data_IF_267666970110
#
_entry.id   IF_267666970110
#
_cell.length_a   1.000
_cell.length_b   1.000
_cell.length_c   1.000
_cell.angle_alpha   90.00
_cell.angle_beta   90.00
_cell.angle_gamma   90.00
#
_symmetry.space_group_name_H-M   'P 1'
#
loop_
_entity.id
_entity.type
_entity.pdbx_description
1 polymer ?
#
# COMPACT_ATOMS: atom_id res chain seq x y z
N UNK A 1 18.89 -7.43 8.65
CA UNK A 1 17.67 -8.91 7.66
C UNK A 1 17.83 -8.54 6.61
N UNK A 2 16.78 -9.90 6.24
CA UNK A 2 17.31 -10.10 4.50
C UNK A 2 16.12 -9.71 4.06
N UNK A 3 15.78 -8.76 4.41
CA UNK A 3 14.56 -8.06 3.65
C UNK A 3 15.14 -7.60 2.50
N UNK A 4 14.88 -7.89 1.43
CA UNK A 4 14.71 -6.99 0.23
C UNK A 4 14.07 -6.05 0.00
N UNK A 5 12.90 -5.55 0.02
CA UNK A 5 12.17 -4.79 -0.12
C UNK A 5 12.16 -3.58 0.89
N UNK A 6 11.98 -2.37 1.50
CA UNK A 6 11.51 -1.29 1.77
C UNK A 6 9.87 -1.60 2.25
N UNK A 7 9.11 -1.63 1.13
CA UNK A 7 7.56 -1.87 1.13
C UNK A 7 7.46 -2.91 0.19
N UNK A 8 6.38 -3.34 0.59
CA UNK A 8 5.14 -4.21 -0.51
C UNK A 8 4.02 -3.20 -0.35
N UNK A 9 3.79 -2.80 -1.94
CA UNK A 9 2.75 -2.54 -1.93
C UNK A 9 1.31 -2.99 -2.66
N UNK A 10 0.09 -2.41 -1.77
CA UNK A 10 -1.39 -2.98 -2.20
C UNK A 10 -1.87 -1.98 -2.46
N UNK A 11 -2.60 -2.26 -3.54
CA UNK A 11 -3.57 -1.46 -4.58
C UNK A 11 -5.11 -1.96 -4.91
N UNK A 12 -6.05 -1.27 -4.88
CA UNK A 12 -6.32 0.03 -6.34
C UNK A 12 -6.65 -0.47 -7.53
N UNK A 13 -6.02 -2.11 -8.08
CA UNK A 13 -6.09 -2.06 -9.59
C UNK A 13 -7.56 -1.86 -10.21
N UNK A 14 -7.64 -0.52 -11.23
CA UNK A 14 -9.21 -0.26 -11.74
C UNK A 14 -9.69 -1.25 -12.38
N UNK A 15 -10.92 -1.54 -11.80
CA UNK A 15 -12.20 -2.18 -12.74
C UNK A 15 -13.11 -1.03 -13.36
N UNK A 16 -13.20 -0.73 -14.23
CA UNK A 16 -14.10 0.33 -15.27
C UNK A 16 -15.25 1.16 -14.77
N UNK A 17 -15.48 1.61 -13.51
CA UNK A 17 -16.50 1.98 -12.54
C UNK A 17 -15.59 3.05 -11.20
N UNK A 18 -14.43 2.70 -10.90
CA UNK A 18 -13.66 3.41 -9.68
C UNK A 18 -13.06 4.79 -10.81
N UNK A 19 -13.69 6.01 -9.76
CA UNK A 19 -13.25 7.48 -10.33
C UNK A 19 -12.12 7.82 -10.19
N UNK A 20 -11.55 7.17 -8.81
CA UNK A 20 -10.16 7.17 -9.08
C UNK A 20 -8.85 6.31 -9.42
N UNK A 21 -8.28 7.04 -9.70
CA UNK A 21 -6.78 6.06 -11.13
C UNK A 21 -6.23 5.29 -9.60
N UNK A 22 -6.44 4.76 -8.69
CA UNK A 22 -5.48 4.39 -8.10
C UNK A 22 -4.41 3.80 -8.80
N UNK A 23 -4.56 2.99 -9.79
CA UNK A 23 -3.37 2.42 -10.78
C UNK A 23 -1.99 3.97 -10.67
N UNK A 24 -2.93 5.06 -11.48
CA UNK A 24 -2.22 6.81 -11.22
C UNK A 24 -1.57 6.58 -10.10
N UNK A 25 -2.21 6.40 -8.85
CA UNK A 25 -1.32 6.72 -7.78
C UNK A 25 -0.29 5.93 -7.27
N UNK A 26 -0.31 4.41 -7.53
CA UNK A 26 0.06 3.14 -6.97
C UNK A 26 1.24 2.75 -7.97
N UNK A 27 1.26 3.12 -9.31
CA UNK A 27 2.26 2.79 -10.20
C UNK A 27 2.78 4.25 -10.79
N UNK A 28 2.56 5.13 -10.85
CA UNK A 28 3.02 6.28 -10.90
C UNK A 28 3.75 7.27 -9.69
N UNK A 29 2.33 7.79 -9.00
CA UNK A 29 3.18 9.09 -8.06
C UNK A 29 3.67 8.28 -6.95
N UNK A 30 3.32 7.53 -6.51
CA UNK A 30 3.82 6.12 -5.31
C UNK A 30 5.65 6.13 -5.51
N UNK A 31 5.90 5.42 -6.78
CA UNK A 31 7.03 5.25 -7.70
C UNK A 31 8.19 6.63 -6.91
N UNK A 32 7.87 7.46 -8.05
CA UNK A 32 8.27 8.91 -8.24
C UNK A 32 8.27 9.44 -7.22
N UNK A 33 7.75 9.36 -5.86
CA UNK A 33 8.14 9.95 -4.68
C UNK A 33 9.19 8.89 -3.92
N UNK A 34 8.38 7.93 -3.68
CA UNK A 34 9.62 6.85 -2.85
C UNK A 34 10.46 5.93 -3.50
N UNK A 35 10.70 5.95 -4.39
CA UNK A 35 11.55 5.00 -4.91
C UNK A 35 12.70 5.99 -5.69
N UNK A 36 12.00 7.15 -6.58
CA UNK A 36 13.34 7.85 -7.30
C UNK A 36 13.52 9.31 -6.13
N UNK A 37 12.62 9.82 -5.59
CA UNK A 37 12.96 10.81 -4.94
C UNK A 37 13.79 10.59 -3.23
N UNK A 38 12.86 9.59 -2.86
CA UNK A 38 13.64 8.93 -1.39
C UNK A 38 14.19 7.77 -1.33
N UNK A 39 14.83 7.18 -2.53
CA UNK A 39 15.59 5.90 -2.92
C UNK A 39 15.24 4.59 -1.56
N UNK A 40 13.51 4.00 -1.55
CA UNK A 40 13.44 3.27 -1.15
C UNK A 40 13.03 2.13 -2.52
N UNK A 41 13.35 0.92 -1.71
CA UNK A 41 12.70 0.24 -3.08
C UNK A 41 11.42 -0.77 -2.50
N UNK A 42 10.51 -0.40 -3.33
CA UNK A 42 9.00 -0.99 -3.26
C UNK A 42 8.86 -2.15 -4.14
N UNK A 43 8.01 -3.20 -3.84
CA UNK A 43 7.49 -4.38 -4.31
C UNK A 43 6.05 -4.26 -5.03
N UNK A 44 5.97 -3.63 -5.97
CA UNK A 44 4.29 -3.03 -6.47
C UNK A 44 3.48 -4.07 -6.89
N UNK A 45 2.40 -5.38 -6.62
CA UNK A 45 1.88 -5.99 -7.43
C UNK A 45 1.05 -5.29 -8.41
N UNK A 46 1.13 -6.16 -9.81
CA UNK A 46 0.95 -5.65 -11.10
C UNK A 46 2.19 -4.82 -11.71
N UNK A 47 2.69 -4.73 -11.24
CA UNK A 47 4.11 -4.48 -11.97
C UNK A 47 5.59 -4.97 -11.57
N UNK A 48 5.51 -5.70 -10.59
CA UNK A 48 7.13 -6.20 -10.62
C UNK A 48 6.47 -7.49 -10.42
N UNK A 49 5.35 -8.40 -10.43
CA UNK A 49 5.16 -9.97 -10.61
C UNK A 49 5.25 -10.63 -12.10
N UNK A 50 5.51 -11.76 -12.03
CA UNK A 50 5.64 -12.03 -12.91
C UNK A 50 4.46 -13.11 -13.75
N UNK A 51 3.90 -13.08 -15.01
CA UNK A 51 3.22 -13.59 -15.64
C UNK A 51 3.27 -15.06 -15.63
N UNK A 52 1.77 -15.26 -14.95
CA UNK A 52 1.98 -16.96 -15.42
C UNK A 52 2.16 -17.68 -13.62
N UNK A 53 3.21 -16.67 -12.48
CA UNK A 53 3.56 -17.46 -11.09
C UNK A 53 2.10 -17.19 -10.43
N UNK A 54 1.96 -18.03 -9.54
CA UNK A 54 0.49 -18.57 -8.88
C UNK A 54 0.53 -16.86 -7.42
N UNK A 55 -0.29 -15.93 -7.68
CA UNK A 55 -0.67 -14.51 -6.85
C UNK A 55 -0.45 -14.79 -5.85
N UNK A 56 -0.99 -16.18 -4.83
CA UNK A 56 -0.75 -16.15 -3.66
C UNK A 56 0.52 -16.64 -2.75
N UNK A 57 1.02 -17.22 -3.86
CA UNK A 57 2.46 -17.77 -2.52
C UNK A 57 3.23 -16.69 -3.00
N UNK A 58 3.36 -16.06 -4.07
CA UNK A 58 4.07 -14.76 -4.60
C UNK A 58 3.89 -13.64 -3.51
N UNK A 59 2.59 -13.59 -3.08
CA UNK A 59 2.22 -12.38 -2.22
C UNK A 59 2.64 -12.49 -0.59
N UNK A 60 2.86 -13.97 -0.75
CA UNK A 60 2.84 -13.98 0.92
C UNK A 60 4.65 -14.15 1.11
N UNK A 61 5.78 -14.94 0.13
CA UNK A 61 6.63 -14.10 -0.19
C UNK A 61 7.34 -13.31 -0.33
N UNK A 62 6.85 -12.25 -0.74
CA UNK A 62 7.75 -10.71 -1.05
C UNK A 62 6.78 -9.82 0.17
N UNK A 63 6.03 -10.62 0.53
CA UNK A 63 5.68 -9.67 1.99
C UNK A 63 6.59 -10.40 3.20
N UNK A 64 7.14 -11.65 3.55
CA UNK A 64 8.23 -11.96 4.35
C UNK A 64 9.21 -11.09 3.68
N UNK A 65 9.91 -10.87 2.56
CA UNK A 65 10.90 -10.08 1.85
C UNK A 65 10.82 -8.37 2.09
N UNK A 66 9.66 -7.98 2.73
CA UNK A 66 9.31 -6.48 3.12
C UNK A 66 9.81 -6.07 4.58
N UNK A 67 9.87 -4.73 4.22
CA UNK A 67 10.01 -4.21 6.07
C UNK A 67 8.89 -3.30 6.58
N UNK A 68 7.78 -3.68 5.57
CA UNK A 68 6.72 -2.51 5.59
C UNK A 68 5.50 -3.13 4.42
N UNK A 69 4.18 -3.03 4.60
CA UNK A 69 3.72 -2.83 3.59
C UNK A 69 2.87 -1.71 3.92
N UNK A 70 2.27 -0.89 2.45
CA UNK A 70 1.56 -0.13 1.96
C UNK A 70 0.42 -0.53 1.03
N UNK A 71 -0.81 -0.49 1.89
CA UNK A 71 -2.08 -0.47 2.02
C UNK A 71 -2.72 0.69 1.46
N UNK A 72 -3.24 1.01 0.03
CA UNK A 72 -3.95 1.81 -0.71
C UNK A 72 -5.20 1.72 -0.41
N UNK A 73 -6.04 2.40 -0.21
CA UNK A 73 -7.74 2.23 -0.05
C UNK A 73 -8.26 3.69 -0.87
N UNK A 74 -9.50 3.44 -1.39
CA UNK A 74 -10.35 4.02 -2.26
C UNK A 74 -11.58 4.42 -1.38
N UNK A 75 -12.34 5.30 -1.67
CA UNK A 75 -13.41 5.87 -0.22
C UNK A 75 -14.84 5.02 -1.19
N UNK A 76 -14.69 4.26 -2.24
CA UNK A 76 -15.93 3.74 -2.71
C UNK A 76 -16.06 1.99 -2.58
N UNK A 77 -17.23 2.14 -1.91
CA UNK A 77 -17.01 0.06 -1.52
C UNK A 77 -16.99 -0.83 -2.68
N UNK A 78 -17.25 -0.58 -4.10
CA UNK A 78 -17.21 -1.56 -4.98
C UNK A 78 -15.64 -1.47 -5.86
N UNK A 79 -14.99 -0.31 -5.17
CA UNK A 79 -13.36 -0.08 -5.56
C UNK A 79 -12.68 -1.13 -4.15
N UNK A 80 -13.34 -1.64 -3.08
CA UNK A 80 -12.91 -2.46 -1.82
C UNK A 80 -13.02 -3.96 -3.12
N UNK A 81 -13.24 -3.81 -4.08
CA UNK A 81 -13.17 -5.48 -4.85
C UNK A 81 -11.88 -6.16 -5.12
N UNK A 82 -11.21 -4.94 -4.48
CA UNK A 82 -9.38 -5.48 -4.22
C UNK A 82 -9.47 -6.31 -2.71
N UNK A 83 -10.63 -6.15 -1.75
CA UNK A 83 -10.58 -6.60 -0.55
C UNK A 83 -11.55 -7.92 -0.31
N UNK A 84 -12.43 -8.43 -1.72
CA UNK A 84 -13.75 -8.98 -2.27
C UNK A 84 -13.04 -10.03 -3.06
N UNK A 85 -12.32 -10.02 -4.21
CA UNK A 85 -11.82 -10.81 -4.89
C UNK A 85 -10.67 -11.50 -4.12
N UNK A 86 -10.03 -11.39 -2.67
CA UNK A 86 -9.53 -11.40 -2.11
C UNK A 86 -10.23 -12.88 -1.59
N UNK A 87 -9.71 -14.32 -2.54
CA UNK A 87 -10.06 -15.58 -2.49
C UNK A 87 -9.22 -15.67 -0.89
N UNK A 88 -9.97 -16.33 0.04
CA UNK A 88 -9.58 -16.77 1.50
C UNK A 88 -8.10 -16.50 2.05
N UNK A 89 -6.87 -17.38 0.87
CA UNK A 89 -5.73 -17.22 0.91
C UNK A 89 -5.04 -16.10 1.03
N UNK A 90 -5.65 -14.63 -0.33
CA UNK A 90 -5.10 -13.49 0.46
C UNK A 90 -5.50 -12.78 1.91
N UNK A 91 -6.76 -13.32 2.11
CA UNK A 91 -7.18 -13.26 3.54
C UNK A 91 -6.09 -13.33 4.55
N UNK A 92 -5.91 -14.38 4.56
CA UNK A 92 -4.80 -15.28 5.49
C UNK A 92 -3.58 -14.02 5.34
N UNK A 93 -2.99 -13.92 4.02
CA UNK A 93 -1.89 -12.96 4.11
C UNK A 93 -1.69 -11.83 4.84
N UNK A 94 -3.56 -10.78 4.80
CA UNK A 94 -3.54 -9.94 6.12
C UNK A 94 -3.77 -10.11 7.44
N UNK A 95 -4.10 -11.35 7.46
CA UNK A 95 -4.11 -11.89 9.02
C UNK A 95 -2.40 -12.23 9.61
N UNK A 96 -1.84 -12.65 8.68
CA UNK A 96 -0.32 -13.28 8.82
C UNK A 96 0.46 -11.96 9.23
N UNK A 97 0.15 -10.66 8.09
CA UNK A 97 0.74 -9.41 7.92
C UNK A 97 0.23 -8.79 9.69
N UNK A 98 -0.56 -9.23 10.05
CA UNK A 98 -1.04 -8.40 11.53
C UNK A 98 -0.38 -9.45 12.30
N UNK A 99 -0.34 -10.72 12.68
CA UNK A 99 0.52 -11.38 13.49
C UNK A 99 1.52 -11.72 13.52
N UNK A 100 2.57 -11.25 12.32
CA UNK A 100 4.00 -11.28 12.04
C UNK A 100 4.32 -9.87 12.41
N UNK A 101 3.77 -8.92 12.94
CA UNK A 101 4.19 -7.82 13.45
C UNK A 101 4.83 -6.96 12.33
N UNK A 102 4.59 -6.72 11.21
CA UNK A 102 4.91 -6.49 10.29
C UNK A 102 4.38 -4.43 10.27
N UNK A 103 4.68 -3.56 10.46
CA UNK A 103 4.09 -2.37 10.59
C UNK A 103 3.94 -1.54 9.06
N UNK A 104 2.12 -2.07 9.04
CA UNK A 104 1.43 -1.11 7.98
C UNK A 104 1.27 -0.24 7.46
N UNK A 105 1.12 0.36 6.86
CA UNK A 105 1.41 2.03 6.53
C UNK A 105 0.09 1.80 5.55
N UNK A 106 -1.52 2.65 5.86
CA UNK A 106 -2.62 2.38 5.68
C UNK A 106 -2.75 3.94 5.19
N UNK A 107 -3.03 3.85 3.32
CA UNK A 107 -3.18 5.51 2.57
C UNK A 107 -4.31 5.41 2.35
N UNK A 108 -5.47 6.47 2.80
CA UNK A 108 -6.07 6.74 1.94
C UNK A 108 -6.10 7.95 0.93
N UNK A 109 -6.73 7.40 -0.48
CA UNK A 109 -6.63 8.76 -1.33
C UNK A 109 -7.86 9.54 -1.45
N UNK A 110 -8.88 9.11 -0.51
CA UNK A 110 -9.97 9.88 -0.09
C UNK A 110 -10.07 10.42 1.30
N UNK A 111 -11.57 10.73 1.54
CA UNK A 111 -11.81 10.44 2.87
C UNK A 111 -13.10 9.85 3.39
N UNK A 112 -12.58 8.41 3.58
CA UNK A 112 -13.29 7.57 3.51
C UNK A 112 -14.36 7.81 5.26
N UNK A 113 -15.69 7.65 5.10
CA UNK A 113 -16.73 8.36 5.76
C UNK A 113 -17.17 7.11 7.06
N UNK A 114 -17.22 5.87 6.12
CA UNK A 114 -17.22 4.61 7.32
C UNK A 114 -16.77 4.00 6.86
N UNK A 115 -16.10 3.16 7.90
CA UNK A 115 -15.50 1.81 8.35
C UNK A 115 -16.62 0.33 8.07
N UNK A 116 -17.64 0.80 8.88
CA UNK A 116 -18.78 -0.43 8.57
C UNK A 116 -18.88 -1.42 7.71
N UNK A 117 -19.11 -1.52 6.81
CA UNK A 117 -18.60 -2.19 5.24
C UNK A 117 -16.99 -2.91 4.91
N UNK A 118 -15.82 -2.23 6.14
CA UNK A 118 -14.90 -2.97 5.97
C UNK A 118 -14.50 -4.17 6.35
N UNK A 119 -13.70 -5.63 5.83
CA UNK A 119 -12.99 -6.23 6.77
C UNK A 119 -12.50 -6.11 7.94
N UNK A 120 -12.86 -6.67 9.10
CA UNK A 120 -12.37 -6.07 10.36
C UNK A 120 -10.85 -6.84 10.71
N UNK A 121 -9.83 -6.93 9.52
CA UNK A 121 -8.70 -6.96 9.66
C UNK A 121 -8.38 -5.36 9.04
N UNK A 122 -9.04 -4.52 8.19
CA UNK A 122 -8.91 -2.99 7.81
C UNK A 122 -9.21 -2.14 9.21
N UNK A 123 -10.56 -2.96 9.47
CA UNK A 123 -11.01 -1.79 10.92
C UNK A 123 -9.71 -1.70 12.11
N UNK A 124 -9.06 -2.73 11.91
CA UNK A 124 -8.33 -3.22 13.59
C UNK A 124 -6.71 -2.57 13.04
N UNK A 125 -6.28 -2.96 11.36
CA UNK A 125 -4.92 -2.32 11.23
C UNK A 125 -5.23 -0.75 11.66
N UNK A 126 -6.46 0.08 11.04
CA UNK A 126 -7.12 1.10 11.02
C UNK A 126 -6.79 1.79 12.37
N UNK A 127 -7.11 0.87 13.70
CA UNK A 127 -7.46 1.25 14.95
C UNK A 127 -6.13 1.69 15.87
N UNK A 128 -5.02 0.13 14.90
CA UNK A 128 -3.96 0.14 15.80
C UNK A 128 -2.69 1.06 14.84
N UNK A 129 -2.82 1.28 13.64
CA UNK A 129 -1.72 2.08 13.10
C UNK A 129 -2.42 3.78 12.28
N UNK A 130 -3.47 3.54 12.62
CA UNK A 130 -3.97 5.24 12.07
C UNK A 130 -4.33 4.59 10.63
N UNK A 131 -4.00 6.26 9.78
CA UNK A 131 -4.26 6.10 8.73
C UNK A 131 -3.32 7.25 8.35
N UNK A 132 -3.01 7.70 6.73
CA UNK A 132 -2.33 8.21 6.25
C UNK A 132 -3.33 9.25 4.76
N UNK A 133 -4.30 9.99 5.25
CA UNK A 133 -5.25 10.35 3.75
C UNK A 133 -4.11 11.45 2.50
N UNK A 134 -4.18 10.97 1.78
CA UNK A 134 -3.90 12.03 0.58
C UNK A 134 -4.87 13.48 0.50
N UNK A 135 -4.05 14.30 0.04
CA UNK A 135 -4.83 15.28 0.50
C UNK A 135 -4.30 16.49 -1.15
N UNK A 136 -3.23 15.53 -1.72
CA UNK A 136 -2.46 16.13 -2.69
C UNK A 136 -3.40 15.91 -4.36
N UNK A 137 -3.48 16.80 -4.91
CA UNK A 137 -4.04 16.82 -6.37
C UNK A 137 -3.14 15.99 -7.11
N UNK A 138 -3.48 15.54 -8.37
CA UNK A 138 -2.27 14.74 -9.67
C UNK A 138 -1.60 15.37 -10.11
N UNK A 139 -1.45 17.00 -9.71
CA UNK A 139 -0.07 17.45 -10.18
C UNK A 139 1.29 17.85 -9.33
N UNK A 140 2.09 17.77 -10.30
CA UNK A 140 3.60 17.42 -10.19
C UNK A 140 3.64 17.90 -8.94
N UNK A 141 3.03 19.47 -8.31
CA UNK A 141 3.84 20.35 -7.03
C UNK A 141 3.47 19.00 -5.87
N UNK A 142 2.16 18.20 -5.92
CA UNK A 142 1.73 17.28 -4.85
C UNK A 142 3.00 15.84 -4.71
N UNK A 143 3.53 15.62 -5.89
CA UNK A 143 4.41 14.49 -6.04
C UNK A 143 5.88 15.21 -5.12
N UNK A 144 5.89 16.35 -4.54
CA UNK A 144 7.22 16.45 -3.93
C UNK A 144 7.25 15.35 -2.92
N UNK A 145 8.58 14.79 -2.50
CA UNK A 145 8.96 14.56 -0.95
C UNK A 145 8.85 15.36 0.06
N UNK A 146 8.75 16.63 0.11
CA UNK A 146 9.06 17.30 0.81
C UNK A 146 7.33 17.74 1.45
N UNK A 147 6.40 17.39 0.88
CA UNK A 147 4.68 17.72 0.90
C UNK A 147 4.60 17.03 2.45
N UNK A 148 3.46 17.63 2.90
CA UNK A 148 3.56 17.03 4.48
C UNK A 148 2.61 15.57 4.39
N UNK A 149 2.31 15.07 3.12
CA UNK A 149 1.53 13.81 2.96
C UNK A 149 3.06 13.02 3.03
N UNK A 150 3.89 13.13 2.51
CA UNK A 150 5.28 12.33 1.92
C UNK A 150 6.03 12.49 3.35
N UNK A 151 6.31 13.32 3.40
CA UNK A 151 6.33 13.71 4.81
C UNK A 151 6.04 12.67 6.04
N UNK A 152 4.37 12.35 5.89
CA UNK A 152 3.74 11.31 6.96
C UNK A 152 4.05 10.04 6.55
N UNK A 153 4.22 9.54 5.40
CA UNK A 153 4.39 8.43 4.66
C UNK A 153 5.30 7.52 5.21
N UNK A 154 7.06 8.56 4.69
CA UNK A 154 8.48 8.57 5.00
C UNK A 154 8.73 8.20 6.69
N UNK A 155 7.88 9.42 7.35
CA UNK A 155 8.15 8.55 8.79
C UNK A 155 7.59 7.17 9.59
N UNK A 156 6.83 6.76 8.31
CA UNK A 156 5.97 5.06 8.71
C UNK A 156 7.42 3.98 8.05
N UNK A 157 7.71 4.66 6.95
CA UNK A 157 9.24 4.17 6.52
C UNK A 157 10.11 3.25 7.04
N UNK A 158 10.63 2.24 6.60
CA UNK A 158 12.06 1.98 7.68
C UNK A 158 13.25 3.02 7.10
N UNK A 159 13.38 2.88 8.47
CA UNK A 159 15.15 3.73 8.75
C UNK A 159 15.91 3.74 7.19
N UNK A 160 15.68 4.61 6.67
CA UNK A 160 17.03 4.05 5.50
C UNK A 160 18.49 4.21 6.36
N UNK A 161 19.06 3.03 6.29
CA UNK A 161 20.65 2.62 6.14
C UNK A 161 21.31 3.49 5.85
N UNK A 162 21.84 4.54 6.68
CA UNK A 162 23.04 5.43 6.43
C UNK A 162 24.12 4.50 5.44
N UNK A 163 24.24 4.87 4.15
CA UNK A 163 25.58 4.08 3.69
C UNK A 163 26.41 4.89 4.40
N UNK A 164 27.30 3.85 5.24
CA UNK A 164 28.92 4.16 5.40
C UNK A 164 29.80 4.09 4.65
#
# INVERSE_FOLDING_TARGET
DEKIYDAYVLYPKNRESCLYSSDIFALKILPEVLERQCGYNLFIFGRDDLPGEAVISVADEKIHQSRRVIIILVPEPSCYSILEDVSEKQLAVYNALIQDGIKVILIELEKIQDYAAMPESIKYIKQKHGAIRWKGDFSERSHSAGTRFWKKVRYHMPSRRSGS
#
